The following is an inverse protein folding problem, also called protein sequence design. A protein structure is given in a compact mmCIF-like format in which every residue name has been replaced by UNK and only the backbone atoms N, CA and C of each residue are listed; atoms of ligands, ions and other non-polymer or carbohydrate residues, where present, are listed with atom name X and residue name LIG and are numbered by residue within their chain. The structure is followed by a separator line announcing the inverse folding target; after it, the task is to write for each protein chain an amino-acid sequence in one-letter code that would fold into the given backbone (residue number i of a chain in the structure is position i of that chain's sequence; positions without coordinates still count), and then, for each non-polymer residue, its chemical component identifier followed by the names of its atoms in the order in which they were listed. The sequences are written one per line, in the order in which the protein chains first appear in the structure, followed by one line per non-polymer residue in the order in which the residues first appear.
data_IF_911467686145
#
_entry.id   IF_911467686145
#
_cell.length_a   1.000
_cell.length_b   1.000
_cell.length_c   1.000
_cell.angle_alpha   90.00
_cell.angle_beta   90.00
_cell.angle_gamma   90.00
#
_symmetry.space_group_name_H-M   'P 1'
#
loop_
_entity.id
_entity.type
_entity.pdbx_description
1 polymer ?
#
# COMPACT_ATOMS: atom_id res chain seq x y z
N UNK A 1 1.31 5.64 19.58
CA UNK A 1 1.31 4.27 19.80
C UNK A 1 1.60 3.33 20.72
N UNK A 2 1.25 3.03 21.59
CA UNK A 2 1.86 1.98 22.55
C UNK A 2 0.71 0.53 23.27
N UNK A 3 1.86 -0.69 22.82
CA UNK A 3 1.20 -1.66 23.31
C UNK A 3 1.34 -2.37 24.35
N UNK A 4 0.63 -2.67 25.13
CA UNK A 4 0.85 -3.57 26.54
C UNK A 4 1.19 -4.76 26.13
N UNK A 5 2.45 -5.38 26.60
CA UNK A 5 2.71 -6.73 26.56
C UNK A 5 3.17 -7.72 27.66
N UNK A 6 3.29 -8.82 28.15
CA UNK A 6 3.95 -9.10 29.15
C UNK A 6 5.10 -8.65 29.90
N UNK A 7 6.30 -8.32 28.77
CA UNK A 7 7.39 -7.84 29.24
C UNK A 7 7.40 -6.56 29.42
N UNK A 8 6.10 -5.53 29.37
CA UNK A 8 6.19 -4.55 29.32
C UNK A 8 5.81 -3.43 28.59
N UNK A 9 5.48 -2.32 28.35
CA UNK A 9 4.78 -1.19 27.46
C UNK A 9 6.01 -1.08 26.55
N UNK A 10 5.35 -1.28 25.16
CA UNK A 10 6.41 -1.23 23.74
C UNK A 10 5.95 0.31 22.72
N UNK A 11 5.95 0.90 22.80
CA UNK A 11 5.96 2.09 21.72
C UNK A 11 6.64 1.86 20.86
N UNK A 12 5.30 1.59 19.47
CA UNK A 12 5.36 1.56 18.36
C UNK A 12 6.21 2.74 17.29
N UNK A 13 4.96 3.81 17.70
CA UNK A 13 5.29 4.71 17.02
C UNK A 13 4.70 6.02 18.16
N UNK A 14 5.57 7.22 18.10
CA UNK A 14 5.84 8.53 18.78
C UNK A 14 5.80 9.64 17.75
N UNK A 15 5.11 10.47 17.92
CA UNK A 15 4.96 11.74 17.39
C UNK A 15 5.18 11.64 15.79
N UNK A 16 4.27 10.74 15.24
CA UNK A 16 3.89 10.45 14.23
C UNK A 16 3.03 11.50 13.48
N UNK A 17 3.00 12.63 12.82
CA UNK A 17 2.31 13.76 12.28
C UNK A 17 3.11 13.55 10.74
N UNK A 18 1.51 13.37 9.62
CA UNK A 18 1.66 13.53 8.39
C UNK A 18 0.35 13.88 7.79
N UNK A 19 0.49 14.53 6.67
CA UNK A 19 -1.09 14.41 5.90
C UNK A 19 -0.51 13.97 4.63
N UNK A 20 -1.39 13.55 3.92
CA UNK A 20 -1.65 13.15 2.47
C UNK A 20 -2.68 13.46 1.95
N UNK A 21 -2.40 14.02 0.60
CA UNK A 21 -3.28 14.63 -0.18
C UNK A 21 -4.24 14.04 -1.03
N UNK A 22 -5.15 14.52 -1.69
CA UNK A 22 -6.14 13.50 -2.40
C UNK A 22 -5.44 13.20 -3.64
N UNK A 23 -5.33 11.65 -3.89
CA UNK A 23 -4.84 10.86 -5.44
C UNK A 23 -3.06 11.10 -5.46
N UNK A 24 -2.72 11.18 -4.27
CA UNK A 24 -1.36 11.40 -4.45
C UNK A 24 -0.66 10.03 -3.66
N UNK A 25 0.16 9.39 -4.39
CA UNK A 25 0.98 8.40 -3.89
C UNK A 25 2.16 8.61 -3.51
N UNK A 26 1.78 7.92 -2.01
CA UNK A 26 3.05 8.17 -0.56
C UNK A 26 3.25 7.05 -0.15
N UNK A 27 4.73 6.66 -0.40
CA UNK A 27 5.26 5.49 0.14
C UNK A 27 5.73 5.66 1.85
N UNK A 28 5.80 4.88 3.03
CA UNK A 28 6.08 4.77 4.29
C UNK A 28 7.46 3.76 3.82
N UNK A 29 8.97 4.36 3.72
CA UNK A 29 9.86 3.45 4.13
C UNK A 29 10.44 3.31 5.26
N UNK A 30 10.94 2.45 6.08
CA UNK A 30 11.75 2.01 7.42
C UNK A 30 12.60 0.92 7.57
N UNK A 31 12.86 0.99 8.60
CA UNK A 31 13.17 -1.15 8.64
C UNK A 31 12.36 -1.57 9.43
N UNK A 32 12.97 -3.27 9.33
CA UNK A 32 11.87 -3.90 9.39
C UNK A 32 11.06 -3.30 11.60
N UNK A 33 9.86 -3.82 11.74
CA UNK A 33 9.65 -3.35 13.02
C UNK A 33 9.27 -2.02 13.25
N UNK A 34 9.68 -1.22 12.48
CA UNK A 34 9.78 0.56 13.13
C UNK A 34 8.32 1.23 13.18
N UNK A 35 7.51 0.35 12.78
CA UNK A 35 5.46 0.40 13.25
C UNK A 35 4.65 1.24 11.79
N UNK A 36 5.64 0.61 10.65
CA UNK A 36 4.85 0.71 8.83
C UNK A 36 3.58 0.47 9.40
N UNK A 37 3.00 -0.70 9.10
CA UNK A 37 2.10 -1.60 9.17
C UNK A 37 1.17 -1.57 10.13
N UNK A 38 1.53 -1.23 11.80
CA UNK A 38 0.95 -0.58 12.56
C UNK A 38 0.00 0.74 12.67
N UNK A 39 0.94 1.74 11.71
CA UNK A 39 0.73 2.92 10.92
C UNK A 39 -0.70 2.92 9.57
N UNK A 40 -0.54 1.95 9.01
CA UNK A 40 -1.86 1.46 8.17
C UNK A 40 -2.98 1.12 8.61
N UNK A 41 -2.46 0.11 10.08
CA UNK A 41 -3.59 -0.36 10.84
C UNK A 41 -4.61 0.07 11.47
N UNK A 42 -3.82 1.66 12.52
CA UNK A 42 -4.24 2.74 12.89
C UNK A 42 -5.10 3.32 11.86
N UNK A 43 -4.79 3.76 10.38
CA UNK A 43 -5.26 4.99 9.06
C UNK A 43 -6.90 3.84 9.25
N UNK A 44 -6.29 2.61 8.98
CA UNK A 44 -7.82 1.91 8.96
C UNK A 44 -8.55 1.15 9.72
N UNK A 45 -8.49 1.86 11.00
CA UNK A 45 -9.65 1.43 12.41
C UNK A 45 -9.51 0.12 12.27
N UNK A 46 -8.44 -0.59 12.16
CA UNK A 46 -8.21 -1.70 12.76
C UNK A 46 -7.36 -1.89 14.16
N UNK A 47 -6.69 -0.59 14.70
CA UNK A 47 -6.36 -0.43 15.70
C UNK A 47 -6.96 1.55 16.19
N UNK A 48 -7.29 1.26 17.43
CA UNK A 48 -7.19 2.66 17.79
C UNK A 48 -5.76 3.05 18.51
N UNK A 49 -5.68 4.50 18.14
CA UNK A 49 -4.48 5.56 18.53
C UNK A 49 -4.52 5.54 20.37
N UNK A 50 -3.32 5.25 20.79
CA UNK A 50 -3.09 5.21 22.30
C UNK A 50 -3.12 6.54 22.66
N UNK A 51 -3.23 7.38 21.69
CA UNK A 51 -3.00 9.06 21.94
C UNK A 51 -3.07 9.95 20.00
N UNK A 52 -3.58 11.35 20.72
CA UNK A 52 -3.28 11.43 19.17
C UNK A 52 -4.60 11.67 18.40
N UNK A 53 -4.71 12.18 16.99
CA UNK A 53 -5.93 11.53 16.30
C UNK A 53 -5.97 11.40 14.96
N UNK A 54 -6.11 10.78 14.45
CA UNK A 54 -6.61 10.62 12.76
C UNK A 54 -7.58 11.12 12.33
N UNK A 55 -7.34 11.21 10.86
CA UNK A 55 -8.85 11.96 10.01
C UNK A 55 -8.66 11.79 8.39
N UNK A 56 -9.47 11.41 8.25
CA UNK A 56 -9.27 10.58 6.89
C UNK A 56 -10.85 11.48 5.91
N UNK A 57 -10.69 12.42 4.90
CA UNK A 57 -11.46 12.81 4.26
C UNK A 57 -12.16 14.14 5.63
N UNK A 58 -11.71 14.18 6.55
CA UNK A 58 -12.20 15.13 7.65
C UNK A 58 -12.95 14.56 8.56
N UNK A 59 -13.54 12.93 8.66
CA UNK A 59 -13.65 11.73 9.19
C UNK A 59 -12.94 11.41 10.01
N UNK A 60 -13.42 10.95 11.15
CA UNK A 60 -12.41 9.63 12.39
C UNK A 60 -12.79 8.84 10.77
N UNK A 61 -11.48 7.88 11.27
CA UNK A 61 -11.06 6.65 10.44
C UNK A 61 -12.54 5.79 10.76
N UNK A 62 -13.10 5.27 11.82
CA UNK A 62 -13.86 4.54 12.38
C UNK A 62 -15.28 4.93 11.16
N UNK A 63 -15.29 6.04 10.73
CA UNK A 63 -16.53 6.69 9.78
C UNK A 63 -15.96 6.56 8.47
N UNK A 64 -14.78 6.53 8.29
CA UNK A 64 -14.37 6.53 6.99
C UNK A 64 -14.69 4.99 6.47
N UNK A 65 -14.49 4.07 7.47
CA UNK A 65 -14.14 2.22 7.82
C UNK A 65 -15.58 2.12 7.35
N UNK A 66 -16.93 2.61 7.94
CA UNK A 66 -18.12 2.21 7.76
C UNK A 66 -18.53 2.67 6.12
N UNK A 67 -18.08 3.69 5.52
CA UNK A 67 -18.26 4.44 4.47
C UNK A 67 -17.38 3.99 3.22
N UNK A 68 -16.90 2.34 3.82
CA UNK A 68 -15.58 1.71 2.58
C UNK A 68 -14.53 2.24 2.02
N UNK A 69 -14.39 3.80 2.60
CA UNK A 69 -13.22 4.41 2.25
C UNK A 69 -12.23 3.76 1.95
N UNK A 70 -11.22 2.64 2.49
CA UNK A 70 -10.62 2.16 2.47
C UNK A 70 -10.80 1.13 1.65
N UNK A 71 -9.92 0.95 0.86
CA UNK A 71 -9.07 -0.77 0.31
C UNK A 71 -7.38 -1.13 1.18
N UNK A 72 -7.63 -2.64 1.37
CA UNK A 72 -6.60 -2.66 1.97
C UNK A 72 -5.94 -3.76 1.33
N UNK A 73 -4.75 -4.29 1.06
CA UNK A 73 -3.91 -5.00 0.46
C UNK A 73 -2.62 -5.50 1.26
N UNK A 74 -2.46 -6.70 2.01
CA UNK A 74 -1.83 -7.24 2.92
C UNK A 74 -0.51 -7.86 2.40
N UNK A 75 0.78 -8.00 2.92
CA UNK A 75 1.70 -8.49 2.48
C UNK A 75 1.42 -10.05 2.06
N UNK A 76 0.52 -10.68 2.64
CA UNK A 76 -0.28 -11.93 2.05
C UNK A 76 -1.13 -11.90 1.25
N UNK A 77 -1.49 -12.37 0.17
CA UNK A 77 -2.86 -11.66 -0.64
C UNK A 77 -4.00 -12.65 0.33
N UNK A 78 -4.02 -13.49 1.19
CA UNK A 78 -4.62 -13.59 1.90
C UNK A 78 -6.12 -13.55 1.10
N UNK A 79 -6.45 -14.62 0.14
CA UNK A 79 -7.17 -15.18 -0.51
C UNK A 79 -7.80 -16.54 -0.10
N UNK A 80 -9.32 -16.66 -0.48
CA UNK A 80 -10.07 -17.43 0.36
C UNK A 80 -9.96 -18.96 -1.07
N UNK A 81 -8.94 -20.04 -0.22
CA UNK A 81 -8.76 -20.79 -0.76
C UNK A 81 -9.83 -22.08 -1.67
N UNK A 82 -11.07 -21.84 -1.08
CA UNK A 82 -12.12 -22.57 -1.34
C UNK A 82 -13.00 -21.72 -2.37
N UNK A 83 -12.59 -20.43 -2.93
CA UNK A 83 -13.23 -19.19 -3.93
C UNK A 83 -12.14 -19.58 -4.83
N UNK A 84 -12.68 -19.31 -6.04
CA UNK A 84 -11.81 -18.63 -7.61
C UNK A 84 -12.43 -17.61 -7.20
N UNK A 85 -10.78 -17.00 -8.68
CA UNK A 85 -10.41 -16.11 -8.69
C UNK A 85 -11.96 -14.53 -8.30
N UNK A 86 -12.61 -14.88 -9.02
CA UNK A 86 -13.72 -13.62 -8.91
C UNK A 86 -14.59 -13.80 -8.27
N UNK A 87 -14.76 -14.97 -7.61
CA UNK A 87 -15.20 -14.96 -6.45
C UNK A 87 -14.69 -14.13 -5.04
N UNK A 88 -13.40 -14.32 -5.17
CA UNK A 88 -12.73 -13.66 -4.44
C UNK A 88 -12.17 -12.11 -4.20
N UNK A 89 -12.59 -11.51 -5.56
CA UNK A 89 -12.90 -10.09 -6.16
C UNK A 89 -13.81 -9.76 -5.83
N UNK A 90 -15.22 -10.46 -5.37
CA UNK A 90 -16.53 -10.11 -5.04
C UNK A 90 -16.52 -10.22 -3.95
N UNK A 91 -15.97 -10.53 -2.48
CA UNK A 91 -16.04 -10.64 -1.89
C UNK A 91 -16.49 -9.53 -0.67
N UNK A 92 -16.08 -8.60 -0.85
CA UNK A 92 -16.53 -7.39 -0.18
C UNK A 92 -17.80 -6.54 -0.64
N UNK A 93 -18.18 -6.78 -1.57
CA UNK A 93 -19.11 -6.65 -1.96
C UNK A 93 -20.63 -7.82 -1.50
N UNK A 94 -20.47 -8.86 -1.32
CA UNK A 94 -20.89 -10.06 -0.77
C UNK A 94 -21.37 -9.31 0.78
N UNK A 95 -20.18 -9.33 1.58
CA UNK A 95 -20.47 -8.70 2.63
C UNK A 95 -21.02 -7.45 3.02
N UNK A 96 -21.41 -6.54 2.16
CA UNK A 96 -21.90 -5.31 1.84
C UNK A 96 -23.36 -5.42 1.45
N UNK A 97 -24.06 -6.36 0.90
CA UNK A 97 -25.04 -6.90 0.31
C UNK A 97 -25.28 -6.70 -0.82
N UNK A 98 -24.63 -5.89 -1.77
CA UNK A 98 -24.56 -5.23 -3.00
C UNK A 98 -24.01 -6.34 -4.31
N UNK A 99 -23.59 -7.82 -3.93
CA UNK A 99 -22.78 -8.50 -4.91
C UNK A 99 -23.60 -8.84 -6.22
N UNK A 100 -24.43 -8.72 -6.56
CA UNK A 100 -25.49 -9.15 -7.69
C UNK A 100 -25.17 -8.45 -8.83
N UNK A 101 -24.68 -6.97 -8.57
CA UNK A 101 -24.52 -5.91 -9.57
C UNK A 101 -22.67 -5.92 -9.84
N UNK A 102 -22.16 -6.42 -8.78
CA UNK A 102 -20.75 -6.42 -9.16
C UNK A 102 -19.84 -6.84 -9.92
N UNK A 103 -20.62 -8.09 -10.31
CA UNK A 103 -19.69 -9.29 -11.69
C UNK A 103 -19.49 -8.48 -13.11
N UNK A 104 -20.09 -7.87 -13.73
CA UNK A 104 -19.00 -6.67 -14.12
C UNK A 104 -17.96 -6.06 -14.26
N UNK A 105 -18.02 -4.93 -12.82
CA UNK A 105 -17.05 -4.26 -12.32
C UNK A 105 -15.74 -5.65 -11.60
N UNK A 106 -15.97 -6.40 -11.36
CA UNK A 106 -15.24 -7.43 -11.27
C UNK A 106 -14.94 -7.92 -12.32
N UNK A 107 -15.10 -8.56 -13.22
CA UNK A 107 -14.32 -8.83 -14.47
C UNK A 107 -13.45 -7.64 -15.41
N UNK A 108 -14.17 -6.51 -14.97
CA UNK A 108 -13.44 -5.40 -15.56
C UNK A 108 -11.91 -5.28 -14.57
N UNK A 109 -12.13 -5.21 -13.11
CA UNK A 109 -11.01 -5.12 -12.42
C UNK A 109 -10.00 -6.11 -12.94
N UNK A 110 -10.52 -7.49 -13.22
CA UNK A 110 -9.38 -8.62 -13.95
C UNK A 110 -9.30 -8.19 -14.92
N UNK A 111 -9.46 -7.88 -16.12
CA UNK A 111 -8.88 -7.44 -16.91
C UNK A 111 -7.44 -6.41 -16.63
N UNK A 112 -8.54 -5.16 -15.39
CA UNK A 112 -7.34 -3.88 -15.56
C UNK A 112 -5.76 -4.39 -14.63
N UNK A 113 -6.45 -5.89 -14.06
CA UNK A 113 -5.02 -6.31 -13.11
C UNK A 113 -4.40 -7.19 -14.08
N UNK A 114 -4.27 -7.25 -14.91
CA UNK A 114 -3.56 -8.06 -16.58
C UNK A 114 -3.94 -9.75 -15.78
N UNK A 115 -5.95 -10.04 -15.42
CA UNK A 115 -5.80 -11.68 -15.40
C UNK A 115 -7.08 -11.68 -15.80
N UNK A 116 -7.26 -11.01 -17.60
CA UNK A 116 -8.23 -11.68 -18.28
C UNK A 116 -8.53 -13.46 -18.61
N UNK A 117 -9.44 -13.85 -18.33
CA UNK A 117 -9.43 -15.60 -18.37
C UNK A 117 -9.29 -16.07 -17.21
N UNK A 118 -8.55 -15.40 -16.14
CA UNK A 118 -8.41 -16.08 -14.83
C UNK A 118 -9.39 -16.28 -13.72
N UNK A 119 -10.68 -15.59 -14.13
CA UNK A 119 -12.00 -15.68 -13.35
C UNK A 119 -12.24 -16.96 -12.50
N UNK A 120 -12.37 -18.26 -13.43
CA UNK A 120 -12.66 -19.24 -12.83
C UNK A 120 -11.50 -20.03 -11.66
N UNK A 121 -10.26 -19.77 -11.95
CA UNK A 121 -9.11 -20.53 -11.30
C UNK A 121 -8.86 -19.99 -9.93
N UNK A 122 -8.70 -21.18 -9.59
CA UNK A 122 -8.47 -21.24 -7.78
C UNK A 122 -7.13 -20.85 -7.32
N UNK A 123 -7.18 -19.99 -6.18
CA UNK A 123 -5.60 -19.46 -5.42
C UNK A 123 -4.04 -20.42 -5.71
N UNK A 124 -4.25 -21.66 -5.95
CA UNK A 124 -3.60 -22.67 -5.74
C UNK A 124 -3.34 -22.99 -7.29
N UNK A 125 -3.65 -22.38 -8.39
CA UNK A 125 -3.96 -22.32 -10.14
C UNK A 125 -2.63 -21.08 -10.36
N UNK A 126 -2.77 -20.18 -9.13
CA UNK A 126 -2.15 -18.76 -9.63
C UNK A 126 -0.67 -18.50 -9.24
N UNK A 127 -0.07 -17.98 -9.78
CA UNK A 127 1.73 -17.85 -9.39
C UNK A 127 1.28 -16.62 -8.55
N UNK A 128 2.34 -16.74 -7.27
CA UNK A 128 2.55 -15.29 -6.29
C UNK A 128 1.99 -13.81 -6.77
N UNK A 129 2.48 -13.44 -7.95
CA UNK A 129 2.56 -12.17 -8.48
C UNK A 129 0.76 -12.34 -8.82
N UNK A 130 0.49 -13.35 -9.51
CA UNK A 130 -1.35 -13.59 -9.67
C UNK A 130 -2.32 -13.04 -8.93
N UNK A 131 -1.82 -14.05 -7.65
CA UNK A 131 -2.55 -13.54 -6.45
C UNK A 131 -2.75 -12.79 -5.80
N UNK A 132 -1.83 -11.71 -5.91
CA UNK A 132 -1.27 -10.10 -5.35
C UNK A 132 -2.11 -9.66 -6.37
N UNK A 133 -2.28 -9.78 -7.67
CA UNK A 133 -3.12 -9.19 -8.11
C UNK A 133 -5.07 -9.37 -8.07
N UNK A 134 -5.28 -10.05 -7.71
CA UNK A 134 -6.41 -10.54 -7.23
C UNK A 134 -6.56 -9.54 -6.19
N UNK A 135 -5.59 -9.97 -5.03
CA UNK A 135 -5.68 -9.35 -3.49
C UNK A 135 -6.26 -7.35 -4.14
N UNK A 136 -5.12 -7.02 -5.10
CA UNK A 136 -5.35 -5.72 -5.63
C UNK A 136 -7.18 -5.04 -6.25
N UNK A 137 -7.36 -6.09 -6.81
CA UNK A 137 -8.71 -6.41 -7.56
C UNK A 137 -9.91 -6.14 -6.77
N UNK A 138 -9.42 -6.88 -5.55
CA UNK A 138 -10.86 -7.39 -4.62
C UNK A 138 -10.44 -6.00 -3.62
N UNK A 139 -9.42 -5.21 -3.54
CA UNK A 139 -9.30 -4.14 -2.50
C UNK A 139 -9.68 -2.74 -3.62
N UNK A 140 -10.22 -3.11 -4.84
CA UNK A 140 -10.53 -1.90 -5.57
C UNK A 140 -11.71 -2.00 -6.15
N UNK A 141 -12.43 -3.24 -5.60
CA UNK A 141 -13.95 -3.19 -5.72
C UNK A 141 -15.05 -2.34 -5.48
N UNK A 142 -14.59 -2.18 -4.45
CA UNK A 142 -15.42 -0.86 -3.48
C UNK A 142 -15.14 0.66 -3.53
N UNK A 143 -14.31 0.44 -4.73
CA UNK A 143 -14.03 1.98 -5.12
C UNK A 143 -13.79 2.72 -4.38
N UNK A 144 -12.57 2.37 -3.61
CA UNK A 144 -11.81 3.30 -2.18
C UNK A 144 -11.27 4.30 -2.91
N UNK A 145 -11.57 5.13 -1.98
CA UNK A 145 -10.51 6.68 -1.64
C UNK A 145 -9.10 6.48 -1.99
N UNK A 146 -8.96 5.38 -0.39
CA UNK A 146 -7.43 5.52 -0.11
C UNK A 146 -7.47 4.11 -0.16
N UNK A 147 -5.97 3.31 -1.04
CA UNK A 147 -5.72 2.12 -0.60
C UNK A 147 -4.10 2.14 -0.04
N UNK A 148 -4.55 1.35 0.68
CA UNK A 148 -3.69 0.90 2.26
C UNK A 148 -3.35 -0.54 1.48
N UNK A 149 -1.12 -0.77 1.48
CA UNK A 149 -1.02 -1.48 0.87
C UNK A 149 0.24 -2.32 2.14
N UNK A 150 0.51 -2.77 2.69
CA UNK A 150 1.38 -3.81 3.38
C UNK A 150 2.72 -4.71 2.67
N UNK A 151 3.56 -3.97 2.37
CA UNK A 151 4.52 -4.48 1.88
C UNK A 151 3.86 -5.51 0.67
N UNK A 152 2.76 -5.19 -0.47
CA UNK A 152 2.09 -6.15 -1.29
C UNK A 152 3.75 -6.84 -2.36
N UNK A 153 4.19 -6.45 -2.29
CA UNK A 153 5.60 -7.03 -3.13
C UNK A 153 6.47 -7.94 -2.80
N UNK A 154 6.75 -7.62 -1.32
CA UNK A 154 8.16 -8.39 -0.60
C UNK A 154 8.26 -9.25 -0.85
N UNK A 155 7.86 -10.74 -1.03
CA UNK A 155 7.46 -11.92 -1.43
C UNK A 155 7.58 -12.04 -3.31
N UNK A 156 7.85 -11.36 -3.51
CA UNK A 156 7.90 -11.31 -4.92
C UNK A 156 9.21 -11.33 -5.41
N UNK A 157 9.99 -12.04 -6.64
CA UNK A 157 11.21 -11.78 -7.03
C UNK A 157 11.72 -10.91 -7.83
N UNK A 158 12.98 -10.33 -7.99
CA UNK A 158 12.65 -8.68 -8.95
C UNK A 158 12.27 -8.37 -10.17
N UNK A 159 12.20 -9.36 -11.15
CA UNK A 159 11.93 -9.28 -12.52
C UNK A 159 10.34 -9.51 -12.16
N UNK A 160 9.54 -10.19 -11.55
CA UNK A 160 8.14 -10.13 -10.99
C UNK A 160 7.59 -8.70 -10.19
N UNK A 161 8.23 -8.25 -9.26
CA UNK A 161 8.26 -6.77 -8.18
C UNK A 161 8.75 -5.71 -9.79
N UNK A 162 9.36 -6.02 -10.67
CA UNK A 162 9.25 -4.49 -11.32
C UNK A 162 8.12 -4.60 -12.26
N UNK A 163 7.60 -5.77 -12.74
CA UNK A 163 6.70 -6.06 -13.51
C UNK A 163 4.95 -5.35 -12.24
N UNK A 164 5.24 -5.89 -11.70
CA UNK A 164 4.12 -5.30 -10.35
C UNK A 164 4.10 -3.90 -10.22
N UNK A 165 5.72 -2.91 -10.26
CA UNK A 165 5.19 -1.76 -9.84
C UNK A 165 4.83 -0.89 -11.18
N UNK A 166 5.12 -1.21 -12.34
CA UNK A 166 4.64 -0.65 -13.68
C UNK A 166 3.06 -1.06 -13.72
N UNK A 167 2.51 -2.43 -13.56
CA UNK A 167 0.84 -2.01 -13.00
C UNK A 167 0.07 -1.55 -12.38
N UNK A 168 0.74 -1.45 -11.15
CA UNK A 168 0.53 -0.56 -10.09
C UNK A 168 -0.08 1.03 -10.09
N UNK A 169 1.17 1.32 -11.23
CA UNK A 169 1.51 2.70 -11.64
C UNK A 169 -0.17 2.66 -12.53
N UNK A 170 -0.07 2.20 -13.53
CA UNK A 170 -1.18 2.30 -14.36
C UNK A 170 -2.65 1.93 -13.68
N UNK A 171 -2.67 1.16 -13.08
CA UNK A 171 -4.24 0.70 -12.07
C UNK A 171 -4.19 2.29 -11.28
N UNK A 172 -3.21 2.66 -10.47
CA UNK A 172 -3.35 3.97 -10.23
C UNK A 172 -3.91 5.46 -10.62
N UNK A 173 -2.92 5.59 -11.91
CA UNK A 173 -3.36 6.75 -12.88
C UNK A 173 -5.15 6.21 -13.54
N UNK A 174 -5.06 5.18 -13.69
CA UNK A 174 -6.81 4.69 -13.80
C UNK A 174 -8.01 4.73 -12.95
N UNK A 175 -7.63 4.79 -11.47
CA UNK A 175 -8.47 4.54 -10.45
C UNK A 175 -8.18 6.50 -9.65
N UNK A 176 -7.41 7.04 -10.16
CA UNK A 176 -7.01 7.90 -9.18
C UNK A 176 -7.17 8.14 -7.46
N UNK A 177 -6.98 6.87 -7.10
CA UNK A 177 -7.03 6.62 -5.99
C UNK A 177 -5.45 7.03 -4.69
N UNK A 178 -5.91 7.59 -3.80
CA UNK A 178 -4.76 7.63 -2.64
C UNK A 178 -4.50 6.78 -2.41
N UNK A 179 -3.26 6.22 -2.47
CA UNK A 179 -2.33 5.31 -2.32
C UNK A 179 -1.09 5.02 -0.67
N UNK A 180 -1.16 4.85 0.23
CA UNK A 180 -0.56 4.70 1.12
C UNK A 180 0.01 3.41 0.91
N UNK A 181 1.66 3.19 0.84
CA UNK A 181 2.18 2.12 0.59
C UNK A 181 3.46 1.97 1.00
N UNK A 182 3.41 0.55 1.86
CA UNK A 182 4.56 0.35 2.44
C UNK A 182 5.68 -0.51 2.14
N UNK A 183 6.92 -0.59 2.28
CA UNK A 183 7.45 -1.49 1.41
C UNK A 183 8.97 -1.27 2.19
N UNK A 184 10.13 -1.73 2.28
CA UNK A 184 11.79 -1.52 2.61
C UNK A 184 12.43 -1.22 1.29
N UNK A 185 12.14 -1.17 0.17
CA UNK A 185 13.19 -1.16 -0.62
C UNK A 185 12.67 0.15 -1.72
N UNK A 186 14.23 0.98 -1.03
CA UNK A 186 13.90 2.58 -1.75
C UNK A 186 13.75 2.74 -3.24
N UNK A 187 14.30 1.86 -4.52
CA UNK A 187 14.33 2.36 -5.48
C UNK A 187 12.72 1.80 -5.75
N UNK A 188 11.77 0.98 -5.10
CA UNK A 188 10.21 0.79 -5.58
C UNK A 188 9.68 2.55 -4.99
N UNK A 189 10.30 2.85 -3.63
CA UNK A 189 9.73 4.03 -3.25
C UNK A 189 9.93 5.22 -4.28
N UNK A 190 11.00 5.13 -4.62
CA UNK A 190 11.25 6.20 -5.68
C UNK A 190 10.58 6.17 -6.66
N UNK A 191 10.04 4.91 -7.78
CA UNK A 191 9.61 4.52 -8.98
C UNK A 191 8.30 4.81 -8.66
N UNK A 192 7.63 4.80 -7.09
CA UNK A 192 6.19 4.79 -7.30
C UNK A 192 5.71 5.98 -6.51
N UNK A 193 6.23 6.80 -6.21
CA UNK A 193 5.58 7.74 -5.19
C UNK A 193 5.86 9.52 -5.65
N UNK A 194 4.74 10.08 -4.88
CA UNK A 194 5.05 10.97 -5.29
C UNK A 194 5.95 11.66 -4.16
N UNK A 195 5.85 11.05 -2.82
CA UNK A 195 6.36 11.07 -1.86
C UNK A 195 6.91 9.88 -1.17
N UNK A 196 7.99 10.02 -0.02
CA UNK A 196 8.55 8.86 0.51
C UNK A 196 8.88 9.64 1.93
N UNK A 197 8.14 8.78 3.05
CA UNK A 197 7.99 9.47 4.16
C UNK A 197 8.83 8.03 4.94
N UNK A 198 10.28 8.50 5.63
CA UNK A 198 11.27 7.18 5.74
C UNK A 198 11.03 7.69 7.55
N UNK A 199 10.52 6.18 8.16
CA UNK A 199 10.64 5.96 9.35
C UNK A 199 11.59 5.87 10.20
N UNK A 200 11.95 6.25 11.78
CA UNK A 200 13.28 5.63 11.91
C UNK A 200 12.82 4.42 13.08
N UNK A 201 14.05 3.72 13.36
CA UNK A 201 13.73 2.54 14.21
C UNK A 201 12.94 2.90 15.62
N UNK A 202 12.68 1.97 16.31
CA UNK A 202 11.41 1.91 17.27
C UNK A 202 11.91 2.92 18.59
N UNK A 203 10.97 4.23 18.93
CA UNK A 203 9.71 4.40 18.35
C UNK A 203 10.01 4.58 16.77
N UNK A 204 8.92 4.00 16.09
CA UNK A 204 8.71 4.98 14.83
C UNK A 204 8.30 6.43 14.86
N UNK A 205 9.13 7.13 14.14
CA UNK A 205 9.04 9.07 14.04
C UNK A 205 9.33 8.87 12.30
N UNK A 206 8.71 9.92 11.95
CA UNK A 206 9.28 10.49 10.77
C UNK A 206 10.88 11.31 10.85
N UNK A 207 11.30 10.37 10.34
CA UNK A 207 12.73 11.15 10.16
C UNK A 207 13.28 12.01 8.87
N UNK A 208 12.31 12.06 7.70
CA UNK A 208 12.97 12.07 6.43
C UNK A 208 11.44 12.35 5.87
N UNK A 209 11.03 13.76 5.14
CA UNK A 209 9.80 13.32 3.97
C UNK A 209 10.49 14.16 3.11
N UNK A 210 10.34 13.13 1.83
CA UNK A 210 11.40 13.39 0.39
C UNK A 210 10.30 13.39 -0.54
N UNK A 211 10.40 14.90 -0.96
CA UNK A 211 9.21 15.14 -2.36
C UNK A 211 10.02 14.49 -3.31
N UNK A 212 9.42 13.49 -4.86
CA UNK A 212 9.73 13.14 -5.30
C UNK A 212 9.28 13.59 -6.93
N UNK A 213 10.35 13.97 -7.36
CA UNK A 213 10.19 15.46 -8.48
C UNK A 213 10.36 14.70 -9.70
N UNK A 214 9.75 13.20 -10.10
CA UNK A 214 10.21 12.39 -11.20
C UNK A 214 9.05 12.82 -12.20
N UNK A 215 9.38 12.46 -13.64
CA UNK A 215 8.14 13.07 -14.22
C UNK A 215 6.88 11.33 -14.32
N UNK A 216 5.57 12.10 -14.56
CA UNK A 216 4.88 11.16 -15.20
C UNK A 216 4.53 11.32 -16.05
N UNK A 217 3.98 9.87 -17.21
CA UNK A 217 3.86 8.73 -16.14
C UNK A 217 5.42 8.32 -16.26
N UNK A 218 5.57 7.71 -14.99
CA UNK A 218 6.73 6.81 -15.00
C UNK A 218 7.31 5.68 -15.87
N UNK A 219 8.14 5.84 -16.95
CA UNK A 219 8.22 5.16 -17.70
C UNK A 219 9.62 3.99 -16.87
N UNK A 220 10.29 2.81 -16.87
CA UNK A 220 11.23 2.10 -16.36
C UNK A 220 12.57 2.82 -16.36
N UNK A 221 12.84 3.48 -17.77
CA UNK A 221 14.08 4.27 -18.17
C UNK A 221 14.02 4.88 -16.99
N UNK A 222 13.25 5.54 -16.62
CA UNK A 222 13.66 6.58 -15.49
C UNK A 222 14.81 6.48 -13.71
N UNK A 223 14.50 4.93 -14.28
CA UNK A 223 15.53 4.08 -13.12
C UNK A 223 16.99 4.31 -13.10
N UNK A 224 17.38 4.77 -15.19
CA UNK A 224 18.50 4.82 -15.40
C UNK A 224 19.52 6.13 -15.23
N UNK A 225 18.07 7.06 -14.59
CA UNK A 225 18.49 8.49 -14.29
C UNK A 225 19.15 8.64 -13.54
N UNK A 226 20.33 10.06 -13.19
CA UNK A 226 20.91 10.61 -11.93
C UNK A 226 19.98 11.19 -10.86
N UNK A 227 19.07 11.77 -11.24
CA UNK A 227 17.62 11.84 -10.56
C UNK A 227 17.10 10.74 -9.72
N UNK A 228 16.81 9.85 -10.33
CA UNK A 228 16.36 8.68 -9.81
C UNK A 228 17.38 8.71 -8.19
N UNK A 229 18.54 8.27 -9.18
CA UNK A 229 20.08 7.33 -8.04
C UNK A 229 20.14 8.47 -7.37
N UNK A 230 20.35 9.53 -7.62
CA UNK A 230 19.89 10.70 -5.75
C UNK A 230 18.89 10.58 -4.92
N UNK A 231 17.74 10.73 -5.49
CA UNK A 231 16.25 10.02 -5.01
C UNK A 231 16.88 8.56 -4.07
N UNK A 232 17.13 7.62 -4.39
CA UNK A 232 17.42 6.87 -4.14
C UNK A 232 18.53 6.20 -3.25
N UNK A 233 19.50 7.41 -3.36
CA UNK A 233 20.56 7.64 -2.30
C UNK A 233 20.18 8.23 -1.12
N UNK A 234 19.40 9.10 -1.38
CA UNK A 234 18.96 10.19 0.13
C UNK A 234 17.96 9.50 0.59
N UNK A 235 17.43 8.41 0.46
CA UNK A 235 16.87 7.41 1.49
C UNK A 235 17.28 6.36 1.59
N UNK A 236 18.23 6.03 1.29
CA UNK A 236 19.15 4.55 1.72
C UNK A 236 20.14 5.72 2.87
N UNK A 237 20.81 7.09 2.92
CA UNK A 237 21.77 7.64 4.17
C UNK A 237 20.26 7.70 4.74
N UNK A 238 19.06 8.30 4.55
CA UNK A 238 18.39 8.36 5.58
C UNK A 238 18.07 7.19 6.93
N UNK A 239 17.68 6.21 5.91
CA UNK A 239 17.67 4.88 6.41
C UNK A 239 18.56 4.27 7.31
N UNK A 240 20.36 4.13 6.75
CA UNK A 240 21.27 4.64 7.62
C UNK A 240 21.42 4.82 8.88
N UNK A 241 21.01 6.13 9.02
CA UNK A 241 21.04 6.84 10.10
C UNK A 241 22.16 8.07 10.06
N UNK A 242 22.06 8.22 8.69
CA UNK A 242 23.65 9.38 8.41
C UNK A 242 23.25 10.51 8.22
N UNK A 243 23.65 12.06 9.00
CA UNK A 243 23.16 13.25 8.21
C UNK A 243 23.37 13.33 6.39
N UNK A 244 22.16 14.34 6.34
CA UNK A 244 22.04 14.22 4.87
C UNK A 244 23.58 15.31 4.83
N UNK A 245 24.32 14.91 4.18
CA UNK A 245 25.56 15.78 3.17
C UNK A 245 24.57 17.21 2.55
N UNK A 246 25.13 18.13 3.02
CA UNK A 246 24.71 19.40 2.78
C UNK A 246 25.32 19.90 0.99
#
# INVERSE_FOLDING_TARGET
MTFATPAGPVQALANASLTIAPREFVSLLGPSGCGKSTLLRLVADILAPTEGRIEVGGDPPVVARRRRVFGFVFQDATLLPWRNTLQNVLLPLEIGGDARQGRPDALALLELVGLRGFDAAYPWQLSGGMRQRVAIARALITRPQVLLMDEPFGALDEITREHMNQELLRIWEATETTILFVTHSSPEAVFLSDRVLVLGARPGRVKLELPIRLPRPRDPAVKETVEFARHTAALRRALAGKPQAE
#
